data_IF_870025569974
#
_entry.id   IF_870025569974
#
_cell.length_a   1.000
_cell.length_b   1.000
_cell.length_c   1.000
_cell.angle_alpha   90.00
_cell.angle_beta   90.00
_cell.angle_gamma   90.00
#
_symmetry.space_group_name_H-M   'P 1'
#
loop_
_entity.id
_entity.type
_entity.pdbx_description
1 polymer ?
#
# COMPACT_ATOMS: atom_id res chain seq x y z
N UNK A 1 -21.33 -10.81 -1.28
CA UNK A 1 -19.81 -10.87 -0.78
C UNK A 1 -18.98 -11.72 0.14
N UNK A 2 -20.57 -12.25 0.98
CA UNK A 2 -19.40 -13.50 2.39
C UNK A 2 -19.48 -14.30 1.59
N UNK A 3 -20.14 -15.61 0.58
CA UNK A 3 -19.55 -16.78 -0.60
C UNK A 3 -18.44 -16.64 -1.22
N UNK A 4 -17.61 -16.04 -1.96
CA UNK A 4 -16.79 -15.53 -2.53
C UNK A 4 -15.50 -15.57 -1.61
N UNK A 5 -15.60 -14.75 -0.40
CA UNK A 5 -14.38 -14.62 0.35
C UNK A 5 -14.61 -15.29 1.54
N UNK A 6 -15.23 -16.13 1.46
CA UNK A 6 -15.34 -17.85 2.03
C UNK A 6 -14.16 -18.60 1.27
N UNK A 7 -14.50 -18.67 0.44
CA UNK A 7 -13.88 -19.85 -0.51
C UNK A 7 -12.58 -18.95 -0.64
N UNK A 8 -12.22 -17.98 -1.18
CA UNK A 8 -11.11 -17.45 -0.85
C UNK A 8 -10.04 -17.47 0.24
N UNK A 9 -10.55 -17.55 1.50
CA UNK A 9 -9.95 -17.61 2.42
C UNK A 9 -9.32 -18.90 3.19
N UNK A 10 -10.74 -20.60 2.09
CA UNK A 10 -10.41 -21.43 2.57
C UNK A 10 -8.92 -21.94 1.42
N UNK A 11 -8.77 -21.03 0.59
CA UNK A 11 -8.04 -21.68 -0.47
C UNK A 11 -6.71 -21.34 0.11
N UNK A 12 -6.82 -19.69 0.41
CA UNK A 12 -5.71 -18.95 1.38
C UNK A 12 -4.97 -20.13 2.88
N UNK A 13 -6.10 -20.72 3.65
CA UNK A 13 -5.59 -21.59 4.55
C UNK A 13 -5.29 -22.67 4.40
N UNK A 14 -5.69 -23.39 3.16
CA UNK A 14 -5.14 -24.68 2.13
C UNK A 14 -3.53 -24.58 2.15
N UNK A 15 -3.25 -23.32 1.19
CA UNK A 15 -2.42 -23.28 0.87
C UNK A 15 -1.07 -23.07 1.81
N UNK A 16 -1.45 -22.20 3.01
CA UNK A 16 -0.42 -22.27 3.92
C UNK A 16 0.12 -23.68 5.28
N UNK A 17 -1.09 -24.11 4.82
CA UNK A 17 -1.12 -25.56 5.55
C UNK A 17 0.16 -26.44 4.56
N UNK A 18 -0.02 -26.42 3.45
CA UNK A 18 0.76 -26.85 2.70
C UNK A 18 2.52 -26.58 2.15
N UNK A 19 2.05 -25.05 2.40
CA UNK A 19 3.41 -24.67 2.13
C UNK A 19 4.49 -24.83 3.54
N UNK A 20 3.69 -25.04 4.85
CA UNK A 20 4.47 -24.79 6.14
C UNK A 20 4.42 -26.38 6.55
N UNK A 21 3.53 -27.34 5.92
CA UNK A 21 3.64 -28.62 6.18
C UNK A 21 4.78 -29.33 5.17
N UNK A 22 4.81 -28.55 4.41
CA UNK A 22 6.24 -28.70 3.06
C UNK A 22 7.56 -28.32 4.18
N UNK A 23 7.85 -27.03 4.71
CA UNK A 23 8.65 -26.64 5.88
C UNK A 23 9.24 -27.77 6.84
N UNK A 24 7.93 -28.84 7.83
CA UNK A 24 7.93 -29.13 8.39
C UNK A 24 8.99 -30.81 7.88
N UNK A 25 8.66 -31.20 6.77
CA UNK A 25 8.69 -32.78 6.24
C UNK A 25 9.83 -32.99 5.93
N UNK A 26 10.23 -31.65 5.37
CA UNK A 26 11.75 -31.91 4.32
C UNK A 26 12.80 -32.41 5.27
N UNK A 27 13.36 -33.61 4.65
CA UNK A 27 14.87 -33.67 5.37
C UNK A 27 15.78 -33.31 3.91
N UNK A 28 15.48 -31.81 3.83
CA UNK A 28 16.57 -31.87 2.57
C UNK A 28 17.53 -30.58 3.24
N UNK A 29 18.44 -30.94 3.51
CA UNK A 29 19.55 -30.43 3.53
C UNK A 29 20.44 -29.88 2.04
N UNK A 30 20.47 -28.65 2.42
CA UNK A 30 20.52 -27.32 3.17
C UNK A 30 18.83 -27.12 3.86
N UNK A 31 18.24 -26.95 4.10
CA UNK A 31 16.95 -26.29 4.58
C UNK A 31 17.10 -25.15 4.47
N UNK A 32 17.83 -24.12 4.12
CA UNK A 32 18.05 -22.99 3.77
C UNK A 32 17.68 -22.59 2.39
N UNK A 33 17.40 -23.28 1.93
CA UNK A 33 17.39 -23.31 -0.03
C UNK A 33 15.96 -23.30 0.78
N UNK A 34 15.01 -24.33 0.98
CA UNK A 34 13.63 -24.60 1.11
C UNK A 34 13.06 -23.62 1.79
N UNK A 35 13.29 -23.11 2.75
CA UNK A 35 12.91 -21.71 3.54
C UNK A 35 13.22 -19.89 2.56
N UNK A 36 14.10 -20.33 2.05
CA UNK A 36 13.77 -19.02 0.72
C UNK A 36 13.18 -19.00 0.08
N UNK A 37 12.92 -20.16 -1.07
CA UNK A 37 11.96 -20.56 -2.04
C UNK A 37 10.53 -20.23 -1.15
N UNK A 38 10.23 -20.92 0.11
CA UNK A 38 8.94 -20.42 0.49
C UNK A 38 8.59 -18.93 1.22
N UNK A 39 9.92 -17.96 1.17
CA UNK A 39 9.72 -17.03 1.87
C UNK A 39 9.42 -15.74 0.22
N UNK A 40 10.14 -16.32 -0.81
CA UNK A 40 10.04 -15.71 -1.78
C UNK A 40 8.50 -16.03 -2.23
N UNK A 41 7.94 -17.31 -2.62
CA UNK A 41 7.03 -17.41 -2.80
C UNK A 41 5.59 -17.06 -2.22
N UNK A 42 5.71 -16.82 -0.61
CA UNK A 42 4.70 -15.94 0.00
C UNK A 42 5.31 -14.80 -0.11
N UNK A 43 6.21 -13.84 -0.14
CA UNK A 43 6.08 -12.33 -0.70
C UNK A 43 5.36 -12.11 -1.33
N UNK A 44 5.77 -13.25 -2.91
CA UNK A 44 4.82 -12.73 -4.26
C UNK A 44 3.29 -13.03 -4.04
N UNK A 45 3.14 -14.01 -3.23
CA UNK A 45 1.58 -14.24 -3.26
C UNK A 45 0.73 -13.23 -2.22
N UNK A 46 1.60 -12.72 -1.37
CA UNK A 46 1.30 -11.27 -0.60
C UNK A 46 0.96 -10.04 -1.49
N UNK A 47 2.16 -9.78 -2.42
CA UNK A 47 2.04 -8.96 -3.52
C UNK A 47 1.09 -9.03 -3.96
N UNK A 48 0.76 -9.80 -4.46
CA UNK A 48 -0.33 -10.42 -4.99
C UNK A 48 -1.32 -10.25 -4.59
N UNK A 49 -1.82 -10.56 -3.69
CA UNK A 49 -3.01 -10.76 -2.76
C UNK A 49 -3.48 -9.28 -2.27
N UNK A 50 -2.35 -8.61 -1.99
CA UNK A 50 -2.58 -7.20 -1.32
C UNK A 50 -3.00 -6.32 -2.36
N UNK A 51 -2.14 -6.11 -3.69
CA UNK A 51 -2.45 -5.61 -4.95
C UNK A 51 -4.45 -5.83 -5.30
N UNK A 52 -4.37 -6.91 -5.82
CA UNK A 52 -5.51 -7.54 -6.54
C UNK A 52 -6.64 -7.22 -5.17
N UNK A 53 -6.53 -7.59 -3.78
CA UNK A 53 -7.73 -7.10 -3.49
C UNK A 53 -7.90 -6.04 -2.77
N UNK A 54 -6.42 -4.87 -2.72
CA UNK A 54 -7.10 -4.11 -2.89
C UNK A 54 -7.13 -2.92 -3.87
N UNK A 55 -7.15 -3.35 -5.12
CA UNK A 55 -8.03 -2.83 -5.93
C UNK A 55 -9.49 -3.12 -6.48
N UNK A 56 -9.54 -4.79 -6.28
CA UNK A 56 -11.09 -4.47 -6.37
C UNK A 56 -11.96 -4.28 -5.17
N UNK A 57 -11.35 -3.96 -3.67
CA UNK A 57 -12.26 -3.32 -2.72
C UNK A 57 -12.06 -2.10 -3.41
N UNK A 58 -11.42 -1.02 -4.10
CA UNK A 58 -11.70 0.26 -4.57
C UNK A 58 -12.80 0.52 -5.44
N UNK A 59 -12.46 -0.99 -6.82
CA UNK A 59 -13.30 -0.45 -7.48
C UNK A 59 -15.01 -0.37 -7.41
N UNK A 60 -15.13 -1.99 -6.43
CA UNK A 60 -16.08 -2.58 -5.77
C UNK A 60 -17.47 -1.61 -5.56
N UNK A 61 -17.05 -0.35 -5.31
CA UNK A 61 -18.17 0.78 -5.30
C UNK A 61 -17.62 1.70 -5.84
N UNK A 62 -18.67 2.54 -7.14
CA UNK A 62 -18.32 3.68 -7.51
C UNK A 62 -17.73 5.01 -6.83
N UNK A 63 -18.41 5.32 -5.27
CA UNK A 63 -18.06 5.73 -4.79
C UNK A 63 -16.60 6.07 -3.84
N UNK A 64 -16.18 4.85 -3.54
CA UNK A 64 -14.62 4.34 -2.72
C UNK A 64 -13.73 4.88 -3.71
N UNK A 65 -14.22 4.17 -5.01
CA UNK A 65 -13.32 4.72 -6.50
C UNK A 65 -13.35 6.10 -6.85
N UNK A 66 -14.07 6.83 -6.98
CA UNK A 66 -13.80 8.40 -6.67
C UNK A 66 -13.40 8.89 -5.90
N UNK A 67 -13.65 8.52 -4.51
CA UNK A 67 -12.67 9.03 -3.49
C UNK A 67 -11.21 8.88 -3.82
N UNK A 68 -11.32 7.35 -4.13
CA UNK A 68 -9.23 6.94 -4.59
C UNK A 68 -8.92 7.83 -5.29
N UNK A 69 -9.62 8.19 -6.22
CA UNK A 69 -8.77 8.76 -7.53
C UNK A 69 -9.48 10.46 -7.47
N UNK A 70 -9.63 10.79 -7.05
CA UNK A 70 -9.55 12.38 -6.15
C UNK A 70 -8.26 12.34 -5.10
N UNK A 71 -8.33 11.83 -4.07
CA UNK A 71 -7.01 11.85 -3.47
C UNK A 71 -5.89 11.30 -4.15
N UNK A 72 -5.74 10.60 -4.73
CA UNK A 72 -4.42 10.22 -5.69
C UNK A 72 -4.38 11.21 -6.82
N UNK A 73 -5.43 11.82 -7.33
CA UNK A 73 -5.47 12.76 -8.25
C UNK A 73 -5.17 14.28 -7.02
N UNK A 74 -5.74 14.64 -6.32
CA UNK A 74 -4.42 15.90 -5.49
C UNK A 74 -3.11 15.56 -5.33
N UNK A 75 -2.79 13.92 -4.90
CA UNK A 75 -1.71 13.88 -4.78
C UNK A 75 -0.32 13.98 -6.16
N UNK A 76 -0.76 13.94 -6.58
CA UNK A 76 0.34 14.21 -8.22
C UNK A 76 0.03 15.36 -8.26
N UNK A 77 -0.83 15.89 -7.94
CA UNK A 77 -1.09 17.54 -8.61
C UNK A 77 -0.15 18.59 -7.89
N UNK A 78 0.15 17.96 -6.23
CA UNK A 78 1.47 18.56 -5.37
C UNK A 78 2.34 18.03 -5.81
N UNK A 79 2.49 16.85 -6.45
CA UNK A 79 3.70 16.27 -6.61
C UNK A 79 4.18 17.32 -8.09
N UNK A 80 3.55 17.30 -9.51
CA UNK A 80 4.01 18.39 -9.86
C UNK A 80 4.00 19.82 -9.91
N UNK A 81 3.04 20.18 -9.03
CA UNK A 81 3.40 22.04 -8.90
C UNK A 81 4.34 21.67 -7.69
N UNK A 82 5.40 21.29 -7.18
CA UNK A 82 6.37 20.99 -6.53
C UNK A 82 7.65 20.64 -7.55
N UNK A 83 7.50 19.97 -8.74
CA UNK A 83 8.11 20.24 -9.40
C UNK A 83 8.23 21.20 -10.48
N UNK A 84 7.33 22.00 -10.07
CA UNK A 84 7.14 23.26 -11.20
C UNK A 84 7.90 24.26 -10.62
N UNK A 85 7.72 24.06 -9.39
CA UNK A 85 8.65 24.82 -8.31
C UNK A 85 9.91 24.77 -8.27
N UNK A 86 10.30 23.71 -8.28
CA UNK A 86 11.52 22.99 -8.17
C UNK A 86 12.50 23.66 -9.72
N UNK A 87 14.05 23.91 -8.63
CA UNK A 87 15.12 24.79 -9.47
C UNK A 87 16.38 24.10 -9.56
N UNK A 88 16.32 23.06 -9.33
CA UNK A 88 17.53 22.19 -9.28
C UNK A 88 17.91 22.00 -10.73
N UNK A 89 19.83 22.27 -10.81
CA UNK A 89 20.47 22.56 -11.97
C UNK A 89 20.30 21.16 -12.81
N UNK A 90 20.05 20.30 -12.47
CA UNK A 90 20.22 18.88 -13.01
C UNK A 90 19.04 18.16 -12.71
N UNK A 91 18.86 17.18 -13.54
CA UNK A 91 17.26 16.40 -13.49
C UNK A 91 17.63 15.55 -12.15
N UNK A 92 18.41 15.18 -11.47
CA UNK A 92 18.55 14.54 -10.37
C UNK A 92 18.32 15.37 -9.05
N UNK A 93 18.79 16.50 -8.61
CA UNK A 93 18.62 17.64 -8.05
C UNK A 93 17.19 18.18 -7.61
N UNK A 94 16.43 18.18 -9.49
CA UNK A 94 15.28 19.19 -9.15
C UNK A 94 14.12 17.72 -9.01
N UNK A 95 14.29 16.58 -9.37
CA UNK A 95 13.44 15.74 -8.65
C UNK A 95 13.55 15.02 -7.29
N UNK A 96 15.19 15.58 -6.34
CA UNK A 96 15.33 15.85 -4.90
C UNK A 96 14.61 17.13 -4.51
N UNK A 97 14.79 18.05 -4.92
CA UNK A 97 13.83 18.80 -4.57
C UNK A 97 12.31 18.79 -4.46
N UNK A 98 11.79 18.66 -5.91
CA UNK A 98 10.46 17.92 -5.97
C UNK A 98 9.93 17.42 -4.55
N UNK A 99 10.30 16.38 -4.32
CA UNK A 99 10.35 15.36 -3.23
C UNK A 99 10.25 16.11 -1.29
N UNK A 100 10.81 17.33 -1.63
CA UNK A 100 11.08 17.95 -0.54
C UNK A 100 9.85 18.60 -0.56
N UNK A 101 10.22 19.50 -1.57
CA UNK A 101 8.64 20.51 -1.43
C UNK A 101 7.55 19.93 -1.50
N UNK A 102 7.19 18.67 -2.00
CA UNK A 102 5.71 18.28 -1.84
C UNK A 102 5.65 17.35 -0.55
N UNK A 103 7.16 16.85 0.44
CA UNK A 103 6.98 15.86 1.15
C UNK A 103 6.50 17.73 2.17
N UNK A 104 6.90 18.77 2.42
CA UNK A 104 6.95 20.15 3.14
C UNK A 104 5.29 20.43 2.94
N UNK A 105 4.61 20.42 1.84
CA UNK A 105 3.30 20.61 1.13
C UNK A 105 2.38 19.67 2.20
N UNK A 106 2.63 18.76 1.87
CA UNK A 106 1.52 17.46 2.49
C UNK A 106 1.96 17.28 3.72
N UNK A 107 3.00 17.52 4.00
CA UNK A 107 2.94 17.55 6.05
C UNK A 107 2.27 18.45 6.55
N UNK A 108 2.36 19.70 5.99
CA UNK A 108 1.92 20.73 6.99
C UNK A 108 0.22 20.85 6.56
N UNK A 109 -0.45 20.58 5.28
CA UNK A 109 -1.90 19.77 4.91
C UNK A 109 -2.23 19.06 6.01
N UNK A 110 -1.55 18.09 6.26
CA UNK A 110 -1.76 16.89 7.12
C UNK A 110 -1.41 17.21 8.47
N UNK A 111 -0.75 17.55 9.37
CA UNK A 111 -0.86 18.18 10.50
C UNK A 111 -1.67 19.52 10.73
N UNK A 112 -2.21 20.15 9.69
CA UNK A 112 -3.15 21.03 10.00
C UNK A 112 -5.14 20.33 10.05
N UNK A 113 -4.99 19.21 9.17
CA UNK A 113 -5.97 18.53 8.92
C UNK A 113 -6.44 17.90 10.56
N UNK A 114 -5.14 17.27 11.26
CA UNK A 114 -5.10 16.64 11.84
C UNK A 114 -5.20 17.39 13.55
N UNK A 115 -5.00 18.34 13.62
CA UNK A 115 -4.93 19.70 14.32
C UNK A 115 -6.62 19.97 14.81
N UNK A 116 -6.91 20.37 13.75
CA UNK A 116 -8.72 20.77 12.84
C UNK A 116 -9.68 19.12 13.52
N UNK A 117 -9.20 18.04 13.04
CA UNK A 117 -10.10 16.75 13.42
C UNK A 117 -9.93 16.81 15.18
N UNK A 118 -9.11 16.71 15.82
CA UNK A 118 -9.01 16.68 17.09
C UNK A 118 -9.72 17.87 17.82
N UNK A 119 -9.41 19.01 17.28
CA UNK A 119 -10.17 19.82 18.24
C UNK A 119 -11.75 20.12 17.59
N UNK A 120 -12.61 19.70 16.46
CA UNK A 120 -13.49 19.12 16.31
C UNK A 120 -14.02 18.07 16.88
N UNK A 121 -13.64 17.02 17.20
CA UNK A 121 -14.05 15.78 17.88
C UNK A 121 -13.94 16.07 19.42
N UNK A 122 -13.30 16.99 19.83
CA UNK A 122 -13.16 17.47 21.51
C UNK A 122 -14.59 18.40 21.43
N UNK A 123 -14.73 19.21 20.72
CA UNK A 123 -16.01 20.11 20.67
C UNK A 123 -17.50 20.01 20.17
N UNK A 124 -17.39 18.55 19.17
CA UNK A 124 -18.48 18.35 18.87
C UNK A 124 -18.52 16.83 19.42
N UNK A 125 -19.43 16.69 20.59
CA UNK A 125 -19.25 15.24 20.91
C UNK A 125 -20.88 14.62 20.57
#
# INVERSE_FOLDING_TARGET
>A
MYKISKIVALVFAVLAIILFGGLVYSDIDPYTELMFYTSYILLFASILAVTVFGLLNIVSSPKKLKKTLIYTGVFFAIVLLSYAFASGENNTEKLVETGIISFYILGAVATGLMIYSGIKSAIVK
#
